data_IF_098641698833
#
_entry.id   IF_098641698833
#
_cell.length_a   1.000
_cell.length_b   1.000
_cell.length_c   1.000
_cell.angle_alpha   90.00
_cell.angle_beta   90.00
_cell.angle_gamma   90.00
#
_symmetry.space_group_name_H-M   'P 1'
#
loop_
_entity.id
_entity.type
_entity.pdbx_description
1 polymer ?
#
# COMPACT_ATOMS: atom_id res chain seq x y z
N UNK A 1 13.85 -9.85 -17.45
CA UNK A 1 13.84 -9.81 -15.83
C UNK A 1 13.12 -8.34 -15.08
N UNK A 2 12.57 -7.62 -15.62
CA UNK A 2 12.00 -6.41 -15.05
C UNK A 2 10.19 -6.42 -15.27
N UNK A 3 9.99 -6.82 -16.34
CA UNK A 3 8.36 -7.72 -16.10
C UNK A 3 8.01 -8.47 -15.19
N UNK A 4 9.04 -9.48 -15.21
CA UNK A 4 8.71 -10.31 -13.98
C UNK A 4 8.59 -9.89 -12.49
N UNK A 5 9.61 -9.06 -12.37
CA UNK A 5 9.35 -8.33 -11.02
C UNK A 5 8.30 -7.45 -10.88
N UNK A 6 7.59 -6.75 -12.13
CA UNK A 6 7.06 -5.85 -12.09
C UNK A 6 5.63 -6.67 -11.66
N UNK A 7 5.49 -7.54 -12.34
CA UNK A 7 4.14 -8.47 -12.50
C UNK A 7 4.15 -9.00 -10.58
N UNK A 8 5.41 -9.27 -10.31
CA UNK A 8 5.48 -10.03 -8.87
C UNK A 8 5.05 -8.42 -7.66
N UNK A 9 5.32 -7.29 -7.83
CA UNK A 9 5.59 -6.43 -7.21
C UNK A 9 3.41 -6.17 -7.15
N UNK A 10 3.30 -5.93 -8.80
CA UNK A 10 1.79 -5.85 -8.58
C UNK A 10 1.21 -6.97 -8.06
N UNK A 11 1.31 -8.47 -7.64
CA UNK A 11 1.03 -9.44 -7.37
C UNK A 11 0.93 -9.09 -5.78
N UNK A 12 2.02 -8.46 -5.29
CA UNK A 12 1.57 -8.25 -3.75
C UNK A 12 1.42 -7.13 -3.33
N UNK A 13 1.11 -6.38 -4.01
CA UNK A 13 0.39 -5.02 -4.06
C UNK A 13 -1.14 -5.54 -3.52
N UNK A 14 -1.91 -6.23 -4.80
CA UNK A 14 -2.91 -6.63 -4.39
C UNK A 14 -3.62 -7.96 -3.48
N UNK A 15 -2.76 -8.37 -2.85
CA UNK A 15 -2.51 -9.21 -1.78
C UNK A 15 -2.31 -8.44 -0.34
N UNK A 16 -1.72 -7.57 -0.35
CA UNK A 16 -1.46 -6.81 0.71
C UNK A 16 -2.49 -5.84 0.83
N UNK A 17 -3.26 -5.55 0.01
CA UNK A 17 -4.63 -4.56 -0.01
C UNK A 17 -5.74 -5.73 -0.09
N UNK A 18 -5.90 -6.91 -0.63
CA UNK A 18 -6.92 -7.85 0.12
C UNK A 18 -6.61 -8.39 1.44
N UNK A 19 -5.41 -8.04 2.44
CA UNK A 19 -5.28 -8.52 3.42
C UNK A 19 -5.59 -7.66 4.40
N UNK A 20 -5.48 -6.42 4.04
CA UNK A 20 -5.89 -4.54 4.48
C UNK A 20 -7.32 -4.78 4.67
N UNK A 21 -8.10 -5.20 3.65
CA UNK A 21 -9.24 -5.09 3.65
C UNK A 21 -9.94 -6.09 4.20
N UNK A 22 -9.65 -7.97 4.51
CA UNK A 22 -9.86 -8.70 5.25
C UNK A 22 -9.69 -8.12 6.52
N UNK A 23 -8.58 -7.92 7.29
CA UNK A 23 -8.37 -6.82 8.56
C UNK A 23 -9.22 -6.14 9.12
N UNK A 24 -9.93 -5.45 7.90
CA UNK A 24 -10.82 -4.24 8.31
C UNK A 24 -12.16 -4.53 8.50
N UNK A 25 -12.22 -5.85 7.79
CA UNK A 25 -13.89 -6.30 7.43
C UNK A 25 -13.65 -7.37 9.35
N UNK A 26 -12.58 -7.99 9.37
CA UNK A 26 -12.77 -9.27 10.82
C UNK A 26 -12.30 -8.23 12.02
N UNK A 27 -11.96 -7.18 11.96
CA UNK A 27 -12.01 -5.77 13.07
C UNK A 27 -13.64 -5.66 12.96
N UNK A 28 -14.40 -4.73 12.10
CA UNK A 28 -15.65 -4.21 12.15
C UNK A 28 -16.42 -5.18 12.60
N UNK A 29 -16.26 -6.40 11.86
CA UNK A 29 -17.21 -7.88 12.56
C UNK A 29 -17.22 -8.31 13.93
N UNK A 30 -15.96 -7.86 14.71
CA UNK A 30 -15.25 -8.28 16.02
C UNK A 30 -15.22 -9.33 15.93
N UNK A 31 -14.58 -10.07 14.90
CA UNK A 31 -14.54 -11.70 14.94
C UNK A 31 -13.59 -12.15 15.62
N UNK A 32 -13.67 -13.59 16.42
CA UNK A 32 -12.62 -13.98 16.85
C UNK A 32 -11.10 -14.57 16.38
N UNK A 33 -11.99 -14.43 14.70
CA UNK A 33 -10.86 -15.02 13.68
C UNK A 33 -9.51 -13.94 13.58
N UNK A 34 -9.80 -12.42 14.09
CA UNK A 34 -9.02 -11.58 14.19
C UNK A 34 -7.38 -11.98 14.92
N UNK A 35 -7.98 -12.77 16.24
CA UNK A 35 -7.07 -13.34 16.75
C UNK A 35 -6.25 -14.54 16.49
N UNK A 36 -6.46 -15.18 14.86
CA UNK A 36 -5.44 -16.27 14.86
C UNK A 36 -4.41 -15.62 14.11
N UNK A 37 -3.09 -16.42 14.50
CA UNK A 37 -1.83 -16.02 14.26
C UNK A 37 -1.37 -15.83 12.86
N UNK A 38 -2.41 -16.62 11.81
CA UNK A 38 -2.12 -16.20 10.39
C UNK A 38 -2.69 -14.78 9.88
N UNK A 39 -3.85 -14.44 10.71
CA UNK A 39 -4.51 -12.91 9.99
C UNK A 39 -3.09 -12.01 10.60
N UNK A 40 -2.71 -12.43 11.48
CA UNK A 40 -1.87 -11.38 12.11
C UNK A 40 -0.41 -11.09 11.69
N UNK A 41 0.40 -12.88 11.19
CA UNK A 41 1.67 -12.42 10.55
C UNK A 41 1.28 -12.81 9.06
N UNK A 42 0.58 -13.26 8.18
CA UNK A 42 0.48 -13.24 6.83
C UNK A 42 0.29 -11.50 6.53
N UNK A 43 -0.08 -10.63 6.77
CA UNK A 43 0.28 -9.11 6.45
C UNK A 43 1.39 -8.72 6.64
N UNK A 44 2.75 -9.14 7.92
CA UNK A 44 4.09 -8.61 8.17
C UNK A 44 4.86 -8.85 6.80
N UNK A 45 4.36 -10.72 6.33
CA UNK A 45 5.21 -11.58 5.65
C UNK A 45 5.29 -10.88 4.11
N UNK A 46 4.02 -10.55 3.94
CA UNK A 46 3.38 -9.51 2.44
C UNK A 46 3.68 -8.21 1.76
N UNK A 47 3.68 -7.55 3.34
CA UNK A 47 4.64 -6.28 3.20
C UNK A 47 5.90 -6.35 3.27
N UNK A 48 6.67 -6.78 3.78
CA UNK A 48 7.85 -7.14 4.01
C UNK A 48 8.35 -7.41 2.59
N UNK A 49 7.72 -8.26 1.91
CA UNK A 49 8.13 -8.82 0.33
C UNK A 49 7.43 -7.40 -0.66
N UNK A 50 6.54 -7.15 -0.43
CA UNK A 50 6.05 -5.59 -1.37
C UNK A 50 7.19 -4.53 -0.90
N UNK A 51 7.67 -4.10 0.18
CA UNK A 51 9.12 -3.42 0.12
C UNK A 51 10.42 -3.32 -0.53
N UNK A 52 10.58 -5.19 -0.26
CA UNK A 52 11.64 -5.38 -1.13
C UNK A 52 11.88 -5.78 -2.38
N UNK A 53 10.60 -6.18 -3.32
CA UNK A 53 10.14 -5.84 -4.39
C UNK A 53 10.18 -4.58 -5.09
N UNK A 54 9.89 -3.70 -4.21
CA UNK A 54 9.60 -2.27 -4.61
C UNK A 54 11.51 -1.74 -4.83
N UNK A 55 12.00 -1.68 -3.29
CA UNK A 55 13.45 -1.39 -3.61
C UNK A 55 14.45 -2.41 -4.86
N UNK A 56 13.92 -3.39 -5.55
CA UNK A 56 14.70 -4.30 -6.60
C UNK A 56 13.92 -3.57 -7.72
N UNK A 57 12.70 -2.90 -7.63
CA UNK A 57 12.42 -2.16 -9.31
C UNK A 57 13.19 -1.08 -8.89
N UNK A 58 13.45 0.12 -8.20
CA UNK A 58 14.57 0.55 -7.51
C UNK A 58 16.13 0.82 -8.66
N UNK A 59 16.70 -0.30 -7.92
CA UNK A 59 17.63 -1.12 -8.17
C UNK A 59 17.87 -1.31 -9.70
N UNK A 60 16.88 -1.83 -10.46
CA UNK A 60 16.89 -2.42 -11.72
C UNK A 60 16.66 -1.08 -12.71
N UNK A 61 15.65 -0.18 -12.38
CA UNK A 61 15.38 0.55 -13.13
C UNK A 61 16.16 2.12 -13.16
N UNK A 62 17.09 2.34 -11.99
CA UNK A 62 17.92 3.21 -11.41
C UNK A 62 17.22 4.71 -11.03
N UNK A 63 15.99 4.30 -11.08
CA UNK A 63 15.15 5.95 -10.14
C UNK A 63 15.47 5.87 -9.04
N UNK A 64 15.68 7.04 -8.40
CA UNK A 64 16.05 7.42 -7.04
C UNK A 64 15.02 8.61 -6.77
N UNK A 65 14.34 8.44 -5.59
CA UNK A 65 12.99 9.37 -5.44
C UNK A 65 13.53 10.25 -4.69
N UNK A 66 12.88 11.55 -4.80
CA UNK A 66 13.83 13.21 -4.60
C UNK A 66 14.65 13.84 -5.18
N UNK A 67 15.15 12.98 -6.73
CA UNK A 67 15.62 13.49 -7.14
C UNK A 67 15.10 14.82 -8.36
N UNK A 68 15.32 15.93 -9.39
CA UNK A 68 15.03 16.08 -10.37
C UNK A 68 14.82 15.51 -11.20
N UNK A 69 13.57 15.68 -12.10
CA UNK A 69 12.70 14.67 -13.10
C UNK A 69 12.85 13.00 -12.95
N UNK A 70 12.76 12.72 -11.48
CA UNK A 70 11.87 11.62 -10.62
C UNK A 70 10.53 11.95 -9.62
N UNK A 71 9.65 12.71 -9.86
CA UNK A 71 8.78 13.62 -9.73
C UNK A 71 7.75 12.83 -9.01
N UNK A 72 7.13 11.65 -10.03
CA UNK A 72 6.21 10.76 -10.05
C UNK A 72 6.25 9.62 -9.51
N UNK A 73 7.79 9.77 -8.93
CA UNK A 73 8.35 8.36 -7.94
C UNK A 73 7.98 9.15 -6.32
N UNK A 74 8.61 10.25 -6.94
CA UNK A 74 8.65 10.91 -5.12
C UNK A 74 6.76 10.91 -4.42
N UNK A 75 6.24 11.24 -5.71
CA UNK A 75 4.32 11.49 -5.54
C UNK A 75 4.04 10.02 -5.56
N UNK A 76 4.47 8.77 -6.16
CA UNK A 76 4.10 7.71 -5.63
C UNK A 76 4.40 6.87 -4.25
N UNK A 77 5.78 7.80 -3.84
CA UNK A 77 6.15 7.28 -2.66
C UNK A 77 5.39 7.82 -1.44
N UNK A 78 4.93 9.18 -1.60
CA UNK A 78 4.00 9.61 -0.56
C UNK A 78 2.80 9.54 -0.78
N UNK A 79 1.92 8.97 -1.45
CA UNK A 79 0.92 8.00 -1.71
C UNK A 79 1.00 7.00 -0.81
N UNK A 80 2.11 6.06 -1.08
CA UNK A 80 2.52 4.79 -0.44
C UNK A 80 2.04 4.72 1.25
N UNK A 81 2.80 5.88 1.53
CA UNK A 81 3.06 6.74 3.20
C UNK A 81 1.57 6.97 3.61
N UNK A 82 1.43 7.71 2.98
CA UNK A 82 -0.53 8.24 2.89
C UNK A 82 -0.98 7.10 3.34
N UNK A 83 -1.35 5.76 2.17
CA UNK A 83 -1.66 4.49 2.06
C UNK A 83 -1.30 3.75 3.66
N UNK A 84 -0.20 3.96 4.23
CA UNK A 84 0.17 2.79 5.03
C UNK A 84 -0.32 4.06 6.54
N UNK A 85 0.11 4.85 6.66
CA UNK A 85 -0.37 5.90 7.42
C UNK A 85 -2.18 5.54 7.68
N UNK A 86 -3.16 5.95 7.10
CA UNK A 86 -4.31 5.88 6.85
C UNK A 86 -5.02 4.49 6.97
N UNK A 87 -4.18 3.42 6.97
CA UNK A 87 -4.49 1.89 7.17
C UNK A 87 -4.03 1.37 8.20
N UNK A 88 -2.81 2.43 9.29
CA UNK A 88 -3.12 1.98 11.04
C UNK A 88 -4.20 2.72 11.41
N UNK A 89 -4.47 4.25 10.74
CA UNK A 89 -5.36 4.72 11.50
C UNK A 89 -6.57 4.06 11.31
N UNK A 90 -7.03 3.63 10.55
CA UNK A 90 -8.25 2.44 10.32
C UNK A 90 -8.52 1.40 10.80
N UNK A 91 -7.04 0.50 11.39
CA UNK A 91 -7.27 -0.80 11.70
C UNK A 91 -7.01 -0.52 13.18
N UNK A 92 -5.88 0.53 13.67
CA UNK A 92 -5.62 0.85 15.57
C UNK A 92 -5.95 1.67 16.07
N UNK A 93 -5.67 3.14 15.64
CA UNK A 93 -5.98 4.04 15.87
C UNK A 93 -7.84 4.83 16.07
N UNK A 94 -8.15 4.65 15.12
CA UNK A 94 -9.78 5.20 15.00
C UNK A 94 -10.73 4.62 16.34
N UNK A 95 -11.05 5.39 17.20
CA UNK A 95 -11.80 5.65 18.24
C UNK A 95 -13.50 5.39 17.39
N UNK A 96 -13.77 6.21 16.20
CA UNK A 96 -14.90 6.61 15.81
C UNK A 96 -14.99 5.40 14.77
N UNK A 97 -16.28 4.72 14.31
CA UNK A 97 -16.40 3.49 13.61
C UNK A 97 -16.95 4.56 11.81
N UNK A 98 -17.18 5.68 12.17
CA UNK A 98 -17.45 6.41 10.75
C UNK A 98 -16.22 6.74 10.10
N UNK A 99 -14.74 7.26 10.89
CA UNK A 99 -14.24 8.00 11.01
C UNK A 99 -12.63 6.41 10.06
N UNK A 100 -12.75 5.59 10.89
CA UNK A 100 -12.20 4.04 10.28
C UNK A 100 -12.53 4.18 8.96
N UNK A 101 -13.76 4.11 8.54
CA UNK A 101 -14.29 3.68 7.56
C UNK A 101 -13.81 4.77 6.22
N UNK A 102 -13.88 6.55 6.69
CA UNK A 102 -13.18 7.03 5.92
C UNK A 102 -12.03 7.05 5.85
N UNK A 103 -11.33 6.67 6.55
CA UNK A 103 -9.48 6.30 6.40
C UNK A 103 -9.52 4.82 5.72
N UNK A 104 -10.41 3.55 6.27
CA UNK A 104 -10.13 2.96 5.17
C UNK A 104 -10.93 3.15 3.44
N UNK A 105 -11.26 3.88 2.71
CA UNK A 105 -11.97 4.37 1.97
C UNK A 105 -10.69 5.27 1.17
N UNK A 106 -10.69 5.85 2.20
CA UNK A 106 -8.78 6.67 2.00
C UNK A 106 -7.53 6.26 1.35
N UNK A 107 -7.75 5.31 2.55
CA UNK A 107 -6.04 4.47 2.31
C UNK A 107 -6.52 3.80 0.70
N UNK A 108 -7.51 3.28 0.18
CA UNK A 108 -7.99 2.65 -0.89
C UNK A 108 -7.62 3.00 -2.42
N UNK A 109 -8.18 4.93 -1.97
CA UNK A 109 -8.01 5.95 -2.53
C UNK A 109 -6.58 6.43 -3.13
N UNK A 110 -5.90 6.25 -2.28
CA UNK A 110 -4.36 6.67 -2.21
C UNK A 110 -3.33 5.57 -2.93
N UNK A 111 -3.76 4.14 -2.77
CA UNK A 111 -3.42 2.46 -3.50
C UNK A 111 -3.80 3.15 -4.99
N UNK A 112 -4.77 3.41 -4.87
CA UNK A 112 -5.27 3.61 -6.63
C UNK A 112 -4.83 4.69 -7.53
N UNK A 113 -4.31 5.62 -6.67
CA UNK A 113 -3.48 7.02 -6.99
C UNK A 113 -1.84 6.67 -7.40
N UNK A 114 -1.34 5.51 -6.13
CA UNK A 114 -0.19 5.26 -6.71
C UNK A 114 -0.30 4.15 -7.55
N UNK A 115 -1.13 3.49 -7.70
CA UNK A 115 -1.54 2.62 -8.93
C UNK A 115 -1.01 2.95 -10.52
N UNK A 116 -1.87 4.31 -10.26
CA UNK A 116 -1.95 5.11 -11.19
C UNK A 116 -0.79 5.62 -11.86
N UNK A 117 -0.02 6.62 -11.11
CA UNK A 117 0.91 7.15 -11.33
C UNK A 117 2.22 6.30 -11.68
N UNK A 118 2.32 5.24 -11.13
CA UNK A 118 2.61 3.72 -11.64
C UNK A 118 2.64 3.25 -12.74
N UNK A 119 1.65 3.58 -13.62
CA UNK A 119 1.35 2.96 -14.48
C UNK A 119 1.72 4.20 -15.80
N UNK A 120 1.45 5.55 -15.52
CA UNK A 120 1.43 6.80 -16.48
C UNK A 120 2.64 6.89 -16.35
N UNK A 121 3.59 7.00 -15.17
CA UNK A 121 5.08 7.02 -14.60
C UNK A 121 4.95 9.04 -15.14
N UNK A 122 3.58 9.60 -14.53
CA UNK A 122 3.84 10.99 -15.16
C UNK A 122 3.32 11.20 -14.10
N UNK A 123 3.33 12.36 -12.91
CA UNK A 123 3.20 13.19 -11.80
C UNK A 123 1.89 13.71 -12.28
N UNK A 124 0.86 13.34 -10.93
CA UNK A 124 -0.20 14.21 -11.26
C UNK A 124 -0.77 15.37 -10.28
N UNK A 125 0.16 15.42 -9.11
CA UNK A 125 0.06 16.36 -8.31
C UNK A 125 1.28 17.59 -8.31
N UNK A 126 2.29 16.94 -8.40
CA UNK A 126 3.45 17.50 -8.71
C UNK A 126 3.93 18.01 -9.83
N UNK A 127 3.09 17.80 -11.44
CA UNK A 127 3.47 18.21 -12.40
C UNK A 127 3.11 19.96 -12.63
#
# INVERSE_FOLDING_TARGET
>A
MYVALKNIHLILIALSAGLFITQYILMVSKSPLQNKKFIKVTPHAVNGLLILSGILLLLVTGWVPFKPGSEWLTEKFTCVLAYIALGVFALKMGKNQLLRGFAFLGALGWLLMAAKIGMTKMPILMG
#
